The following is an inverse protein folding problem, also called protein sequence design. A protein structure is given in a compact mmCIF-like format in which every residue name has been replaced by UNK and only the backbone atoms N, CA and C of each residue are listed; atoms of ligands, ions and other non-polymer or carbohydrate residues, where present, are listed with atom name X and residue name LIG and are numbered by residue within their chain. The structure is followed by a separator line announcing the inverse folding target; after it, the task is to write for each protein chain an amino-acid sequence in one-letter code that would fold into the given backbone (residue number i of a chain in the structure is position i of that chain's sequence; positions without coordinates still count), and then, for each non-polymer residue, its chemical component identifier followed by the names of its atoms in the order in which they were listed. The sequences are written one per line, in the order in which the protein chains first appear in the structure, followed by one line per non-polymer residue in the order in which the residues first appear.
data_IF_634605632552
#
_entry.id   IF_634605632552
#
_cell.length_a   1.000
_cell.length_b   1.000
_cell.length_c   1.000
_cell.angle_alpha   90.00
_cell.angle_beta   90.00
_cell.angle_gamma   90.00
#
_symmetry.space_group_name_H-M   'P 1'
#
loop_
_entity.id
_entity.type
_entity.pdbx_description
1 polymer ?
#
# COMPACT_ATOMS: atom_id res chain seq x y z
N UNK A 1 18.92 1.13 0.28
CA UNK A 1 16.87 1.45 0.13
C UNK A 1 16.58 1.87 -1.25
N UNK A 2 15.10 1.62 -0.99
CA UNK A 2 14.44 1.90 -2.46
C UNK A 2 13.56 2.18 -1.77
N UNK A 3 13.17 3.51 -2.61
CA UNK A 3 11.91 4.20 -2.55
C UNK A 3 10.72 4.25 -3.75
N UNK A 4 9.75 4.24 -3.69
CA UNK A 4 9.04 3.90 -4.60
C UNK A 4 7.72 5.13 -4.81
N UNK A 5 7.93 6.14 -6.02
CA UNK A 5 7.83 7.28 -5.92
C UNK A 5 6.56 7.38 -7.01
N UNK A 6 5.28 7.62 -7.18
CA UNK A 6 4.39 7.17 -8.27
C UNK A 6 3.40 8.29 -8.53
N UNK A 7 3.94 9.65 -8.02
CA UNK A 7 3.39 10.78 -8.47
C UNK A 7 2.76 10.99 -10.08
N UNK A 8 3.17 10.14 -11.31
CA UNK A 8 2.79 10.57 -12.53
C UNK A 8 2.20 8.83 -12.83
N UNK A 9 1.94 8.16 -11.88
CA UNK A 9 1.16 6.52 -12.25
C UNK A 9 -0.36 6.52 -11.93
N UNK A 10 -1.07 6.04 -12.52
CA UNK A 10 -2.44 5.84 -12.37
C UNK A 10 -2.79 4.90 -11.64
N UNK A 11 -1.86 3.85 -11.79
CA UNK A 11 -2.53 2.28 -11.58
C UNK A 11 -1.03 1.92 -11.04
N UNK A 12 -1.22 1.06 -10.00
CA UNK A 12 0.15 -0.09 -10.08
C UNK A 12 -0.12 -2.06 -10.18
N UNK A 13 0.43 -2.05 -11.37
CA UNK A 13 -0.04 -3.12 -11.26
C UNK A 13 0.39 -4.44 -10.95
N UNK A 14 -0.30 -5.22 -11.33
CA UNK A 14 -0.41 -6.69 -10.53
C UNK A 14 1.08 -7.40 -10.81
N UNK A 15 0.96 -7.42 -9.29
CA UNK A 15 2.67 -8.24 -9.16
C UNK A 15 3.99 -7.49 -9.28
N UNK A 16 3.42 -5.84 -9.61
CA UNK A 16 4.56 -5.10 -10.04
C UNK A 16 5.71 -4.86 -8.87
N UNK A 17 5.62 -5.08 -7.84
CA UNK A 17 7.09 -5.49 -7.24
C UNK A 17 6.93 -6.68 -6.23
N UNK A 18 5.72 -7.50 -6.40
CA UNK A 18 5.99 -9.09 -6.15
C UNK A 18 7.23 -9.31 -5.24
N UNK A 19 7.54 -9.69 -3.87
CA UNK A 19 8.58 -10.48 -3.51
C UNK A 19 9.99 -9.11 -3.58
N UNK A 20 9.83 -8.34 -4.05
CA UNK A 20 11.08 -7.01 -3.77
C UNK A 20 11.15 -7.11 -2.58
N UNK A 21 12.29 -7.34 -1.95
CA UNK A 21 13.01 -7.19 -0.89
C UNK A 21 13.77 -5.97 -0.66
N UNK A 22 13.88 -4.98 -1.38
CA UNK A 22 14.71 -3.93 -1.41
C UNK A 22 14.12 -2.77 -1.25
N UNK A 23 12.85 -2.96 -1.44
CA UNK A 23 12.13 -1.89 -1.32
C UNK A 23 11.66 -1.56 0.08
N UNK A 24 11.65 -0.52 0.72
CA UNK A 24 11.49 -0.36 1.93
C UNK A 24 10.37 0.82 2.37
N UNK A 25 10.06 2.09 1.14
CA UNK A 25 9.16 2.95 1.21
C UNK A 25 8.28 3.36 0.00
N UNK A 26 7.40 3.15 0.07
CA UNK A 26 6.03 3.37 -1.40
C UNK A 26 5.21 4.90 -1.02
N UNK A 27 5.86 5.61 -1.72
CA UNK A 27 4.36 6.60 -2.02
C UNK A 27 3.50 6.54 -3.06
N UNK A 28 2.55 6.50 -2.65
CA UNK A 28 1.14 6.75 -3.77
C UNK A 28 1.22 7.85 -3.97
N UNK A 29 0.97 8.69 -4.96
CA UNK A 29 0.36 9.63 -5.22
C UNK A 29 -0.62 9.95 -5.75
N UNK A 30 -1.16 11.38 -5.58
CA UNK A 30 -2.97 11.44 -5.54
C UNK A 30 -3.41 10.77 -6.74
N UNK A 31 -2.85 10.66 -7.83
CA UNK A 31 -3.35 9.89 -9.20
C UNK A 31 -3.41 8.50 -9.49
N UNK A 32 -2.70 7.62 -8.06
CA UNK A 32 -2.71 6.59 -8.05
C UNK A 32 -4.65 5.80 -7.76
N UNK A 33 -5.05 5.37 -8.56
CA UNK A 33 -6.21 4.72 -8.31
C UNK A 33 -6.69 3.72 -8.30
N UNK A 34 -5.80 2.86 -8.51
CA UNK A 34 -5.32 0.99 -8.69
C UNK A 34 -4.45 0.44 -8.14
N UNK A 35 -4.26 -0.21 -7.01
CA UNK A 35 -3.38 -1.25 -7.06
C UNK A 35 -3.83 -2.47 -7.21
N UNK A 36 -2.73 -3.17 -7.97
CA UNK A 36 -3.13 -4.64 -8.52
C UNK A 36 -3.13 -5.54 -7.05
N UNK A 37 -3.58 -7.12 -7.73
CA UNK A 37 -3.77 -7.89 -6.77
C UNK A 37 -1.86 -8.06 -6.89
N UNK A 38 -1.69 -8.48 -5.35
CA UNK A 38 -0.05 -9.04 -4.81
C UNK A 38 0.19 -8.05 -5.39
N UNK A 39 -0.07 -6.92 -5.47
CA UNK A 39 1.51 -5.68 -6.29
C UNK A 39 2.86 -5.33 -5.15
N UNK A 40 2.48 -5.53 -3.89
CA UNK A 40 3.38 -5.65 -2.76
C UNK A 40 3.79 -7.38 -2.24
N UNK A 41 3.14 -7.59 -2.71
CA UNK A 41 2.93 -9.12 -1.79
C UNK A 41 4.24 -9.73 -1.42
N UNK A 42 5.04 -10.12 -0.04
CA UNK A 42 6.23 -10.55 -0.31
C UNK A 42 7.39 -9.68 -0.01
N UNK A 43 6.91 -8.55 -0.26
CA UNK A 43 8.18 -7.15 0.35
C UNK A 43 8.39 -6.67 1.69
N UNK A 44 9.00 -7.85 2.35
CA UNK A 44 9.52 -7.95 3.41
C UNK A 44 10.01 -6.97 4.86
N UNK A 45 10.74 -5.88 3.40
CA UNK A 45 11.41 -4.64 4.25
C UNK A 45 10.35 -3.68 3.68
N UNK A 46 9.45 -3.76 3.56
CA UNK A 46 8.41 -2.23 3.03
C UNK A 46 7.62 -2.15 4.69
N UNK A 47 8.64 -1.11 4.71
CA UNK A 47 8.33 -0.14 6.45
C UNK A 47 7.72 0.52 6.65
N UNK A 48 7.14 1.41 5.39
CA UNK A 48 6.16 2.71 5.38
C UNK A 48 6.01 2.67 3.82
N UNK A 49 4.61 3.06 4.13
CA UNK A 49 3.89 3.57 2.86
C UNK A 49 2.92 4.90 3.01
N UNK A 50 3.15 5.64 2.34
CA UNK A 50 2.34 7.37 2.29
C UNK A 50 1.12 6.91 1.51
N UNK A 51 0.01 7.38 1.36
CA UNK A 51 -1.07 7.00 0.10
C UNK A 51 -1.99 8.58 0.43
N UNK A 52 -1.73 9.15 -0.92
CA UNK A 52 -1.84 10.43 -0.56
C UNK A 52 -3.64 10.34 -1.96
N UNK A 53 -3.89 9.87 -2.32
CA UNK A 53 -5.35 9.45 -2.88
C UNK A 53 -6.65 9.28 -2.54
N UNK A 54 -7.36 9.88 -2.57
CA UNK A 54 -8.87 9.92 -1.80
C UNK A 54 -9.75 9.19 -2.60
N UNK A 55 -9.60 8.23 -3.41
CA UNK A 55 -10.59 7.35 -4.55
C UNK A 55 -10.48 6.11 -4.20
N UNK A 56 -9.66 5.29 -3.39
CA UNK A 56 -9.79 4.46 -3.26
C UNK A 56 -10.65 3.65 -2.75
N UNK A 57 -10.99 2.25 -3.02
CA UNK A 57 -11.91 1.29 -2.00
C UNK A 57 -11.85 -0.08 -2.59
N UNK A 58 -12.10 -1.07 -2.01
CA UNK A 58 -12.08 -2.53 -1.71
C UNK A 58 -11.96 -2.96 -3.31
N UNK A 59 -12.45 -2.22 -4.22
CA UNK A 59 -12.93 -2.80 -6.11
C UNK A 59 -11.35 -2.36 -6.34
N UNK A 60 -11.00 -1.16 -5.98
CA UNK A 60 -9.73 -0.54 -6.53
C UNK A 60 -8.03 -0.79 -5.79
N UNK A 61 -8.25 -2.10 -4.81
CA UNK A 61 -6.58 -2.38 -3.99
C UNK A 61 -7.06 -4.16 -4.41
N UNK A 62 -6.42 -4.79 -4.99
CA UNK A 62 -6.79 -6.34 -5.48
C UNK A 62 -6.18 -6.99 -4.56
N UNK A 63 -6.65 -8.31 -4.43
CA UNK A 63 -6.16 -9.46 -3.23
C UNK A 63 -5.09 -9.39 -3.20
N UNK A 64 -4.83 -9.54 -1.64
CA UNK A 64 -3.09 -9.72 -1.26
C UNK A 64 -2.21 -9.00 -1.40
N UNK A 65 -2.72 -7.57 -1.61
CA UNK A 65 -1.38 -6.20 -2.30
C UNK A 65 -0.90 -6.16 -1.45
N UNK A 66 -0.61 -6.27 -0.34
CA UNK A 66 0.51 -5.86 0.90
C UNK A 66 0.62 -7.01 1.58
N UNK A 67 0.08 -8.45 1.27
CA UNK A 67 0.51 -9.53 2.33
C UNK A 67 1.71 -9.50 2.50
N UNK A 68 2.63 -10.18 3.47
CA UNK A 68 3.90 -10.48 3.71
C UNK A 68 4.89 -9.53 3.80
N UNK A 69 4.20 -8.05 3.67
CA UNK A 69 4.82 -6.87 4.20
C UNK A 69 5.42 -6.99 5.92
N UNK A 70 6.31 -6.14 5.81
CA UNK A 70 6.63 -5.68 7.06
C UNK A 70 5.26 -5.60 8.34
N UNK A 71 5.57 -6.31 9.10
CA UNK A 71 4.43 -6.35 10.08
C UNK A 71 4.25 -5.40 10.86
N UNK A 72 5.16 -4.41 11.57
CA UNK A 72 4.88 -3.38 12.11
C UNK A 72 5.25 -2.42 11.32
N UNK A 73 4.51 -2.11 9.91
CA UNK A 73 4.76 -1.38 8.85
C UNK A 73 3.79 0.43 8.96
N UNK A 74 4.10 1.34 9.13
CA UNK A 74 3.48 2.41 9.13
C UNK A 74 2.97 2.79 7.62
N UNK A 75 1.65 2.82 7.63
CA UNK A 75 0.79 3.61 6.68
C UNK A 75 0.31 4.94 6.80
N UNK A 76 0.73 5.86 5.88
CA UNK A 76 -0.03 7.03 6.39
C UNK A 76 -0.85 7.22 5.23
N UNK A 77 -2.14 8.11 5.88
CA UNK A 77 -3.17 7.93 5.03
C UNK A 77 -4.00 9.19 5.11
N UNK A 78 -4.59 9.64 4.10
CA UNK A 78 -5.66 11.07 4.71
C UNK A 78 -6.37 11.28 5.28
N UNK A 79 -6.50 11.89 6.37
CA UNK A 79 -7.11 12.11 7.53
C UNK A 79 -8.66 11.88 7.43
N UNK A 80 -9.30 12.14 6.09
CA UNK A 80 -10.74 11.90 5.80
C UNK A 80 -11.14 10.62 5.63
N UNK A 81 -10.02 9.84 5.54
CA UNK A 81 -10.20 8.25 4.59
C UNK A 81 -9.71 7.51 5.79
N UNK A 82 -8.71 7.91 6.68
CA UNK A 82 -8.41 7.03 7.90
C UNK A 82 -9.12 5.43 8.51
N UNK A 83 -10.78 5.65 8.48
CA UNK A 83 -11.34 4.60 8.92
C UNK A 83 -11.59 4.25 7.89
N UNK A 84 -12.02 4.47 6.80
CA UNK A 84 -12.03 3.31 5.69
C UNK A 84 -11.08 2.43 5.04
N UNK A 85 -10.30 3.16 4.90
CA UNK A 85 -8.57 2.85 4.08
C UNK A 85 -7.95 2.00 5.17
N UNK A 86 -7.69 1.93 6.69
CA UNK A 86 -7.82 0.84 7.53
C UNK A 86 -8.23 -0.21 6.98
N UNK A 87 -9.72 0.09 7.10
CA UNK A 87 -10.47 -1.42 6.45
C UNK A 87 -10.07 -2.04 5.69
N UNK A 88 -10.01 -0.98 4.40
CA UNK A 88 -9.35 -1.93 3.26
C UNK A 88 -8.30 -2.20 3.14
N UNK A 89 -7.05 -2.16 3.90
CA UNK A 89 -5.51 -2.39 4.01
C UNK A 89 -5.34 -3.70 4.58
N UNK A 90 -6.00 -3.75 5.63
CA UNK A 90 -6.06 -5.23 6.65
C UNK A 90 -6.88 -6.24 5.98
N UNK A 91 -8.11 -5.89 5.17
CA UNK A 91 -8.34 -6.85 3.90
C UNK A 91 -7.34 -7.21 3.01
N UNK A 92 -6.60 -6.58 3.04
CA UNK A 92 -5.47 -6.81 1.78
C UNK A 92 -4.23 -6.96 2.17
N UNK A 93 -3.98 -7.42 3.30
CA UNK A 93 -2.92 -8.10 4.23
C UNK A 93 -2.32 -7.48 4.65
N UNK A 94 -2.56 -5.81 5.32
CA UNK A 94 -1.19 -4.89 6.02
C UNK A 94 -1.83 -6.04 7.15
N UNK A 95 -0.49 -6.24 7.77
CA UNK A 95 -0.56 -6.60 9.20
C UNK A 95 -1.42 -5.87 10.46
N UNK A 96 -2.03 -6.42 11.07
CA UNK A 96 -2.86 -6.14 12.26
C UNK A 96 -1.82 -5.35 13.30
N UNK A 97 -0.43 -5.68 13.53
CA UNK A 97 0.25 -5.34 14.11
C UNK A 97 1.01 -3.72 13.06
N UNK A 98 0.34 -3.56 12.53
CA UNK A 98 0.82 -2.23 11.32
C UNK A 98 -0.20 -0.95 11.97
N UNK A 99 0.94 0.25 11.96
CA UNK A 99 0.16 1.32 12.52
C UNK A 99 -0.48 2.08 11.12
N UNK A 100 -1.15 2.34 11.10
CA UNK A 100 -2.05 3.21 10.02
C UNK A 100 -2.80 4.39 10.89
N UNK A 101 -2.21 5.24 10.14
CA UNK A 101 -2.61 6.63 10.92
C UNK A 101 -2.66 7.79 9.78
N UNK A 102 -3.06 8.88 10.18
CA UNK A 102 -2.78 10.33 9.36
C UNK A 102 -1.30 11.24 9.62
#
# INVERSE_FOLDING_TARGET
MTTIWSAFFTAIGKAAFKKNVKVTKVTLGKNVKTIGAKAFYGCKKLRTVVIKNTQMTGKTVGSGAFTGTYAKMTVKVPSKKLKSYKTILLKRGVSKKAVIKK
#
